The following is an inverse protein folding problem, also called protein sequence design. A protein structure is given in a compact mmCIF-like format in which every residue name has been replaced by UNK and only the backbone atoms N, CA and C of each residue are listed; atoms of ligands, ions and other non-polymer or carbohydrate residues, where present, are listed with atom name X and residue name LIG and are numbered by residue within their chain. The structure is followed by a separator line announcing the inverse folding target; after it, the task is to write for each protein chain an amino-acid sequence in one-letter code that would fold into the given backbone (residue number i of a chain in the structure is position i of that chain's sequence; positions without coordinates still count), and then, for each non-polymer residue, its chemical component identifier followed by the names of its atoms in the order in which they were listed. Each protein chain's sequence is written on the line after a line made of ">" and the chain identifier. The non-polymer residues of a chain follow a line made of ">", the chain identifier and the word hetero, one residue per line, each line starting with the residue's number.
data_IF_856028320768
#
_entry.id   IF_856028320768
#
_cell.length_a   1.000
_cell.length_b   1.000
_cell.length_c   1.000
_cell.angle_alpha   90.00
_cell.angle_beta   90.00
_cell.angle_gamma   90.00
#
_symmetry.space_group_name_H-M   'P 1'
#
loop_
_entity.id
_entity.type
_entity.pdbx_description
1 polymer ?
#
# COMPACT_ATOMS: atom_id res chain seq x y z
N UNK A 1 13.79 -43.22 -6.13
CA UNK A 1 14.19 -41.82 -6.80
C UNK A 1 13.67 -40.79 -6.17
N UNK A 2 13.75 -40.12 -5.43
CA UNK A 2 12.83 -38.72 -5.92
C UNK A 2 13.76 -37.79 -6.25
N UNK A 3 12.65 -36.97 -7.76
CA UNK A 3 13.38 -35.98 -8.38
C UNK A 3 12.56 -34.77 -8.08
N UNK A 4 12.97 -33.53 -7.29
CA UNK A 4 12.55 -32.53 -7.70
C UNK A 4 12.83 -31.66 -8.39
N UNK A 5 11.50 -30.82 -9.14
CA UNK A 5 11.59 -29.80 -9.95
C UNK A 5 11.43 -28.12 -10.05
N UNK A 6 11.98 -27.36 -9.53
CA UNK A 6 11.29 -26.23 -9.19
C UNK A 6 10.37 -25.49 -10.61
N UNK A 7 9.12 -25.14 -10.81
CA UNK A 7 8.41 -24.82 -11.56
C UNK A 7 8.12 -23.03 -10.86
N UNK A 8 8.41 -21.92 -11.95
CA UNK A 8 7.93 -21.02 -11.79
C UNK A 8 6.40 -20.63 -12.61
N UNK A 9 5.35 -19.98 -11.68
CA UNK A 9 4.06 -19.45 -12.11
C UNK A 9 4.11 -18.18 -12.17
N UNK A 10 4.06 -17.53 -13.17
CA UNK A 10 4.07 -16.01 -13.25
C UNK A 10 2.65 -15.37 -13.54
N UNK A 11 2.63 -13.84 -12.11
CA UNK A 11 1.89 -13.58 -11.94
C UNK A 11 0.77 -12.74 -13.15
N UNK A 12 -0.48 -13.15 -12.87
CA UNK A 12 -1.26 -12.72 -13.68
C UNK A 12 -2.49 -11.65 -13.37
N UNK A 13 -2.55 -10.76 -14.34
CA UNK A 13 -3.68 -9.41 -13.99
C UNK A 13 -4.98 -9.58 -14.01
N UNK A 14 -5.92 -9.59 -13.75
CA UNK A 14 -7.49 -9.93 -13.81
C UNK A 14 -8.15 -8.75 -13.60
N UNK A 15 -9.19 -8.39 -14.66
CA UNK A 15 -10.21 -7.28 -14.61
C UNK A 15 -11.61 -7.52 -14.07
N UNK A 16 -12.16 -7.34 -13.43
CA UNK A 16 -13.61 -8.07 -12.64
C UNK A 16 -14.36 -6.63 -13.15
N UNK A 17 -15.39 -6.93 -13.61
CA UNK A 17 -16.31 -5.76 -14.47
C UNK A 17 -17.89 -5.85 -13.45
N UNK A 18 -18.23 -4.97 -13.10
CA UNK A 18 -19.22 -4.71 -12.49
C UNK A 18 -20.53 -3.78 -13.25
N UNK A 19 -21.31 -5.44 -13.42
CA UNK A 19 -22.27 -4.81 -13.82
C UNK A 19 -23.65 -4.28 -13.14
N UNK A 20 -24.28 -3.06 -13.10
CA UNK A 20 -25.09 -2.29 -11.58
C UNK A 20 -26.05 -2.52 -12.71
N UNK A 21 -27.40 -3.05 -12.06
CA UNK A 21 -28.67 -2.64 -12.92
C UNK A 21 -29.10 -1.39 -11.91
N UNK A 22 -30.03 -0.92 -13.23
CA UNK A 22 -30.76 0.87 -12.68
C UNK A 22 -31.88 0.31 -13.51
N UNK A 23 -32.83 0.46 -12.59
CA UNK A 23 -34.14 0.35 -12.90
C UNK A 23 -35.09 1.73 -12.86
N UNK A 24 -35.80 2.16 -14.11
CA UNK A 24 -36.52 3.21 -13.55
C UNK A 24 -38.53 2.69 -13.31
N UNK A 25 -39.20 3.63 -12.87
CA UNK A 25 -40.60 2.82 -12.51
C UNK A 25 -41.51 3.66 -13.65
N UNK A 26 -42.40 3.08 -14.49
CA UNK A 26 -42.81 3.83 -15.27
C UNK A 26 -44.11 4.84 -15.17
N UNK A 27 -44.69 4.72 -13.73
CA UNK A 27 -45.55 5.19 -13.26
C UNK A 27 -44.91 6.80 -12.13
N UNK A 28 -43.99 6.87 -11.80
CA UNK A 28 -43.51 7.38 -10.82
C UNK A 28 -42.14 8.51 -11.15
N UNK A 29 -41.41 7.44 -12.12
CA UNK A 29 -40.04 8.19 -12.61
C UNK A 29 -38.90 7.91 -11.60
N UNK A 30 -39.07 6.94 -10.51
CA UNK A 30 -38.33 6.80 -9.37
C UNK A 30 -37.39 5.50 -9.59
N UNK A 31 -35.88 5.76 -9.37
CA UNK A 31 -35.25 5.10 -10.14
C UNK A 31 -34.51 4.37 -9.32
N UNK A 32 -34.28 2.90 -9.42
CA UNK A 32 -33.71 2.16 -8.23
C UNK A 32 -32.55 2.02 -8.59
N UNK A 33 -31.14 1.93 -8.21
CA UNK A 33 -29.94 1.32 -8.66
C UNK A 33 -29.65 0.35 -7.67
N UNK A 34 -29.33 -0.76 -7.96
CA UNK A 34 -28.56 -1.72 -7.64
C UNK A 34 -27.37 -1.19 -6.83
N UNK A 35 -27.34 -2.12 -5.25
CA UNK A 35 -25.46 -1.74 -4.61
C UNK A 35 -24.38 -2.12 -5.31
N UNK A 36 -23.40 -0.99 -5.70
CA UNK A 36 -22.59 -1.07 -6.69
C UNK A 36 -21.16 -1.68 -4.76
N UNK A 37 -20.36 -2.82 -5.25
CA UNK A 37 -19.37 -3.10 -4.31
C UNK A 37 -18.60 -2.04 -3.92
N UNK A 38 -18.09 -1.91 -2.31
CA UNK A 38 -17.27 -0.71 -2.13
C UNK A 38 -16.13 -0.60 -2.86
N UNK A 39 -15.74 0.62 -3.45
CA UNK A 39 -14.28 0.43 -4.08
C UNK A 39 -12.98 0.28 -3.01
N UNK A 40 -11.57 0.08 -2.99
CA UNK A 40 -11.17 -0.02 -2.02
C UNK A 40 -10.62 1.86 -1.55
N UNK A 41 -10.46 2.48 -2.51
CA UNK A 41 -10.39 3.94 -2.57
C UNK A 41 -11.48 4.55 -3.64
N UNK A 42 -12.61 5.96 -2.77
CA UNK A 42 -13.00 6.00 -3.31
C UNK A 42 -13.12 6.23 -4.70
N UNK A 43 -14.02 6.13 -6.32
CA UNK A 43 -13.23 6.52 -7.21
C UNK A 43 -12.34 5.45 -7.67
N UNK A 44 -11.93 5.09 -7.24
CA UNK A 44 -10.11 4.65 -8.16
C UNK A 44 -10.71 2.64 -8.53
N UNK A 45 -9.69 2.35 -9.61
CA UNK A 45 -9.76 0.93 -9.96
C UNK A 45 -9.44 -0.15 -9.13
N UNK A 46 -8.27 0.17 -7.84
CA UNK A 46 -7.47 -0.10 -7.21
C UNK A 46 -8.26 -0.98 -6.22
N UNK A 47 -7.86 -2.65 -6.54
CA UNK A 47 -8.28 -3.74 -5.69
C UNK A 47 -7.64 -3.94 -4.54
N UNK A 48 -7.94 -4.62 -3.34
CA UNK A 48 -6.50 -4.07 -2.16
C UNK A 48 -5.57 -5.39 -2.41
N UNK A 49 -5.51 -6.24 -3.58
CA UNK A 49 -5.29 -7.28 -4.10
C UNK A 49 -3.63 -6.52 -4.74
N UNK A 50 -4.42 -5.58 -5.89
CA UNK A 50 -3.49 -5.04 -6.55
C UNK A 50 -2.92 -3.72 -5.87
N UNK A 51 -3.21 -3.26 -4.72
CA UNK A 51 -2.52 -2.09 -4.08
C UNK A 51 -1.50 -2.72 -2.90
N UNK A 52 -2.00 -4.47 -2.42
CA UNK A 52 -0.38 -5.54 -1.81
C UNK A 52 0.28 -5.44 -2.64
N UNK A 53 0.11 -5.73 -3.72
CA UNK A 53 1.14 -5.75 -5.07
C UNK A 53 2.46 -4.42 -5.14
N UNK A 54 1.68 -3.44 -5.37
CA UNK A 54 2.01 -2.21 -5.88
C UNK A 54 2.93 -1.84 -4.71
N UNK A 55 2.45 -1.85 -3.39
CA UNK A 55 3.36 -1.76 -1.83
C UNK A 55 4.12 -2.88 -1.83
N UNK A 56 4.06 -4.02 -1.73
CA UNK A 56 4.87 -5.00 -1.67
C UNK A 56 6.27 -4.57 -3.44
N UNK A 57 6.20 -4.68 -3.90
CA UNK A 57 6.92 -4.22 -5.10
C UNK A 57 8.22 -3.27 -4.77
N UNK A 58 7.19 -1.56 -4.26
CA UNK A 58 7.79 -0.76 -4.12
C UNK A 58 8.76 -0.53 -2.34
N UNK A 59 8.20 -1.34 -1.39
CA UNK A 59 8.82 -0.76 0.09
C UNK A 59 9.47 -2.35 0.17
N UNK A 60 8.87 -3.59 -0.44
CA UNK A 60 10.04 -4.57 -0.37
C UNK A 60 10.89 -5.06 -1.24
N UNK A 61 10.52 -4.83 -2.13
CA UNK A 61 11.38 -5.26 -3.07
C UNK A 61 12.28 -4.52 -4.33
N UNK A 62 12.21 -3.43 -3.24
CA UNK A 62 12.31 -1.53 -3.44
C UNK A 62 12.47 -1.41 -5.21
N UNK A 63 11.58 -1.79 -6.16
CA UNK A 63 11.44 -1.30 -7.32
C UNK A 63 10.78 -0.44 -7.54
N UNK A 64 11.36 0.80 -8.16
CA UNK A 64 11.02 2.00 -9.06
C UNK A 64 9.57 2.22 -9.47
N UNK A 65 8.71 2.83 -9.09
CA UNK A 65 7.40 2.64 -9.65
C UNK A 65 7.71 2.94 -11.19
N UNK A 66 8.09 3.38 -11.36
CA UNK A 66 8.62 3.18 -13.05
C UNK A 66 8.65 1.97 -13.74
N UNK A 67 9.53 1.04 -13.02
CA UNK A 67 9.90 -0.58 -13.49
C UNK A 67 8.63 -1.57 -13.29
N UNK A 68 7.56 -1.04 -11.82
CA UNK A 68 6.33 -1.61 -11.50
C UNK A 68 5.07 -1.28 -12.89
N UNK A 69 5.06 0.51 -13.31
CA UNK A 69 4.63 0.72 -14.33
C UNK A 69 4.51 -0.05 -15.62
N UNK A 70 6.03 -0.14 -15.94
CA UNK A 70 6.34 -0.68 -16.97
C UNK A 70 5.86 -2.89 -16.86
N UNK A 71 6.16 -3.54 -16.02
CA UNK A 71 5.76 -4.46 -15.78
C UNK A 71 4.51 -4.71 -15.82
N UNK A 72 3.55 -3.71 -15.02
CA UNK A 72 2.22 -4.14 -15.48
C UNK A 72 1.48 -4.05 -16.69
N UNK A 73 2.16 -2.86 -17.46
CA UNK A 73 1.67 -2.90 -19.23
C UNK A 73 2.06 -4.25 -19.35
N UNK A 74 3.12 -4.93 -19.25
CA UNK A 74 3.13 -6.29 -20.14
C UNK A 74 2.26 -7.14 -19.71
N UNK A 75 1.22 -7.21 -18.55
CA UNK A 75 0.52 -7.92 -18.16
C UNK A 75 -0.94 -7.53 -18.47
N UNK A 76 -0.54 -6.07 -19.04
CA UNK A 76 -1.99 -5.94 -20.16
C UNK A 76 -2.70 -4.75 -19.51
N UNK A 77 -2.17 -4.55 -17.98
CA UNK A 77 -2.69 -3.42 -17.31
C UNK A 77 -1.83 -2.11 -17.54
N UNK A 78 -2.44 -0.69 -18.17
CA UNK A 78 -2.05 0.38 -17.87
C UNK A 78 -2.24 1.09 -16.75
N UNK A 79 -1.27 1.15 -16.17
CA UNK A 79 -1.41 1.85 -14.83
C UNK A 79 -0.26 2.83 -14.81
N UNK A 80 -0.63 4.03 -14.44
CA UNK A 80 0.41 5.10 -14.57
C UNK A 80 0.73 5.37 -13.48
N UNK A 81 2.18 5.54 -13.09
CA UNK A 81 2.93 5.13 -11.68
C UNK A 81 2.94 6.91 -11.08
N UNK A 82 2.28 7.19 -11.32
CA UNK A 82 1.65 8.70 -10.99
C UNK A 82 -0.01 8.29 -9.82
N UNK A 83 -0.58 7.07 -10.79
CA UNK A 83 -1.99 6.92 -9.98
C UNK A 83 -1.52 5.70 -9.01
N UNK A 84 -0.47 4.94 -9.35
CA UNK A 84 -0.09 4.03 -8.29
C UNK A 84 0.90 4.92 -6.85
N UNK A 85 1.33 6.12 -6.86
CA UNK A 85 1.74 7.02 -5.96
C UNK A 85 0.67 7.30 -4.86
N UNK A 86 0.07 8.13 -5.86
CA UNK A 86 -1.33 8.68 -4.93
C UNK A 86 -2.30 7.17 -4.22
N UNK A 87 -2.28 6.28 -4.75
CA UNK A 87 -2.93 5.25 -4.12
C UNK A 87 -2.17 4.68 -2.53
N UNK A 88 -0.70 4.68 -3.07
CA UNK A 88 0.19 4.24 -1.79
C UNK A 88 -0.19 5.54 -0.22
N UNK A 89 -0.37 6.99 -0.92
CA UNK A 89 -0.41 8.43 -0.22
C UNK A 89 -1.94 7.80 0.51
N UNK A 90 -2.98 7.69 -0.31
CA UNK A 90 -4.40 7.32 0.56
C UNK A 90 -4.39 6.08 0.96
N UNK A 91 -3.70 5.06 1.03
CA UNK A 91 -3.79 3.58 1.37
C UNK A 91 -3.30 4.19 2.87
N UNK A 92 -2.01 4.96 2.91
CA UNK A 92 -1.47 5.46 3.78
C UNK A 92 -2.24 5.52 4.75
N UNK A 93 -3.38 7.02 4.15
CA UNK A 93 -3.57 7.66 5.36
C UNK A 93 -5.20 7.23 5.41
N UNK A 94 -5.85 6.71 4.67
CA UNK A 94 -6.92 6.09 5.37
C UNK A 94 -6.99 4.66 6.11
N UNK A 95 -6.06 4.19 5.73
CA UNK A 95 -5.92 2.73 6.37
C UNK A 95 -4.66 2.65 7.16
N UNK A 96 -3.18 2.63 6.56
CA UNK A 96 -2.38 2.31 7.75
C UNK A 96 -2.21 3.58 8.71
N UNK A 97 -2.56 4.28 8.53
CA UNK A 97 -2.71 5.16 9.67
C UNK A 97 -2.67 4.56 11.41
N UNK A 98 -4.12 3.89 11.05
CA UNK A 98 -4.69 3.54 12.00
C UNK A 98 -3.75 2.17 12.39
N UNK A 99 -3.19 1.15 11.88
CA UNK A 99 -2.36 0.67 12.23
C UNK A 99 -1.22 0.93 13.18
N UNK A 100 -0.63 2.14 12.07
CA UNK A 100 0.72 2.77 12.36
C UNK A 100 0.26 2.93 14.09
N UNK A 101 -1.01 3.98 14.44
CA UNK A 101 -1.33 4.46 15.63
C UNK A 101 -1.47 3.68 16.53
N UNK A 102 -1.59 2.37 16.45
CA UNK A 102 -2.01 0.81 17.03
C UNK A 102 -0.63 1.06 17.99
N UNK A 103 0.14 -0.06 16.43
CA UNK A 103 1.57 -0.22 16.79
C UNK A 103 2.40 0.56 17.37
N UNK A 104 2.38 1.97 17.73
CA UNK A 104 3.21 3.20 17.97
C UNK A 104 2.66 2.86 19.62
N UNK A 105 1.27 3.11 19.68
CA UNK A 105 0.84 2.82 21.37
C UNK A 105 0.92 1.49 22.35
N UNK A 106 1.17 0.19 21.11
CA UNK A 106 2.02 -0.51 21.96
C UNK A 106 3.40 -0.73 22.21
N UNK A 107 4.23 -0.04 21.18
CA UNK A 107 5.22 0.28 21.85
C UNK A 107 5.87 1.08 22.84
N UNK A 108 5.25 2.00 23.63
CA UNK A 108 5.35 2.42 24.70
C UNK A 108 4.98 1.41 25.85
N UNK A 109 4.07 0.28 25.80
CA UNK A 109 4.08 -0.58 26.86
C UNK A 109 5.46 -1.31 26.89
N UNK A 110 6.40 -1.12 26.44
CA UNK A 110 8.01 -2.15 26.69
C UNK A 110 8.95 -1.02 27.45
N UNK A 111 9.28 -2.08 28.33
CA UNK A 111 10.37 -1.08 29.22
C UNK A 111 11.56 -0.55 28.55
N UNK A 112 11.83 -1.41 27.36
CA UNK A 112 13.13 -0.66 26.70
C UNK A 112 12.71 -0.74 25.26
N UNK A 113 13.01 0.73 24.58
CA UNK A 113 12.84 0.99 23.11
C UNK A 113 14.02 1.66 22.49
N UNK A 114 14.48 0.75 21.63
CA UNK A 114 15.75 1.34 20.94
C UNK A 114 14.89 2.41 19.70
N UNK A 115 15.99 2.70 19.40
CA UNK A 115 15.45 4.09 18.59
C UNK A 115 17.11 4.53 17.97
N UNK A 116 17.21 4.11 15.96
CA UNK A 116 18.26 4.53 15.00
C UNK A 116 17.84 5.28 14.24
N UNK A 117 18.58 6.34 13.23
CA UNK A 117 18.10 7.42 12.38
C UNK A 117 18.76 6.81 11.28
N UNK A 118 17.95 6.94 9.93
CA UNK A 118 18.72 7.37 8.53
C UNK A 118 18.87 8.29 7.46
N UNK A 119 19.99 8.65 7.09
CA UNK A 119 19.68 9.59 6.13
C UNK A 119 18.51 9.37 4.86
N UNK A 120 17.73 10.70 4.68
CA UNK A 120 16.79 10.29 3.69
C UNK A 120 16.99 11.38 2.91
N UNK A 121 16.74 11.79 1.67
CA UNK A 121 16.57 12.47 0.27
C UNK A 121 14.76 12.57 0.97
N UNK A 122 14.63 13.90 0.53
CA UNK A 122 12.95 14.36 0.63
C UNK A 122 13.22 15.58 -0.60
N UNK A 123 12.25 15.44 -1.52
CA UNK A 123 12.14 16.59 -2.13
C UNK A 123 11.11 17.19 -2.16
N UNK A 124 11.09 18.76 -2.24
CA UNK A 124 10.64 19.23 -2.09
C UNK A 124 9.46 19.77 -0.67
N UNK A 125 10.30 19.38 0.23
CA UNK A 125 10.00 19.76 1.60
C UNK A 125 9.63 21.55 2.33
N UNK A 126 10.46 22.23 1.21
CA UNK A 126 10.31 23.45 1.65
C UNK A 126 11.47 23.94 2.48
N UNK A 127 12.34 22.66 2.56
CA UNK A 127 14.18 23.50 3.19
C UNK A 127 14.96 23.82 1.43
N UNK A 128 15.98 24.04 2.14
CA UNK A 128 17.07 24.72 1.57
C UNK A 128 18.07 23.17 0.59
N UNK A 129 18.23 23.22 -0.67
CA UNK A 129 18.69 21.94 -1.28
C UNK A 129 19.46 21.61 -0.90
N UNK A 130 19.91 20.03 -0.37
CA UNK A 130 20.93 19.50 -0.10
C UNK A 130 20.83 19.38 2.27
N UNK A 131 19.66 19.69 2.71
CA UNK A 131 19.05 19.62 3.65
C UNK A 131 18.91 18.06 3.91
N UNK A 132 19.17 17.52 4.89
CA UNK A 132 19.35 16.36 5.46
C UNK A 132 17.81 16.07 6.27
N UNK A 133 17.38 15.20 5.50
CA UNK A 133 15.92 14.63 6.67
C UNK A 133 16.31 13.01 7.21
N UNK A 134 15.18 12.82 7.87
CA UNK A 134 15.87 11.21 8.57
C UNK A 134 14.46 10.81 8.83
N UNK A 135 14.79 9.17 8.50
CA UNK A 135 13.91 8.28 8.92
C UNK A 135 14.02 7.73 10.13
N UNK A 136 13.40 7.61 11.20
CA UNK A 136 13.26 6.65 12.80
C UNK A 136 13.12 5.90 12.31
N UNK A 137 13.62 4.54 13.19
CA UNK A 137 13.45 3.75 13.27
C UNK A 137 13.24 3.12 14.58
N UNK A 138 11.83 3.21 15.12
CA UNK A 138 11.66 2.70 16.70
C UNK A 138 11.54 1.05 16.70
N UNK A 139 11.81 0.14 17.90
CA UNK A 139 12.07 -1.10 18.03
C UNK A 139 11.58 -1.17 19.49
N UNK A 140 10.59 -2.46 19.93
CA UNK A 140 10.80 -3.25 21.32
C UNK A 140 12.51 -3.91 20.97
N UNK A 141 13.05 -3.60 22.37
CA UNK A 141 14.29 -4.70 22.70
C UNK A 141 13.86 -6.00 23.02
N UNK A 142 15.19 -6.67 22.33
CA UNK A 142 15.21 -7.77 22.51
C UNK A 142 15.20 -8.99 23.28
N UNK A 143 14.70 -8.49 24.94
CA UNK A 143 13.90 -9.10 25.67
C UNK A 143 12.58 -9.40 25.70
N UNK A 144 11.89 -9.32 24.00
CA UNK A 144 10.65 -10.28 24.06
C UNK A 144 11.11 -11.09 22.28
N UNK A 145 11.85 -11.49 22.19
CA UNK A 145 11.96 -11.92 21.24
C UNK A 145 10.92 -12.61 19.88
N UNK A 146 9.96 -12.76 20.75
CA UNK A 146 8.33 -13.05 20.20
C UNK A 146 7.15 -12.22 20.08
N UNK A 147 7.45 -10.65 20.58
CA UNK A 147 6.67 -9.36 20.44
C UNK A 147 7.55 -8.39 19.86
N UNK A 148 8.27 -8.51 18.94
CA UNK A 148 8.72 -7.76 18.28
C UNK A 148 7.62 -6.53 17.53
N UNK A 149 8.17 -5.60 18.32
CA UNK A 149 7.59 -4.70 17.14
C UNK A 149 8.17 -3.57 16.39
N UNK A 150 8.52 -3.42 15.29
CA UNK A 150 9.42 -1.62 14.46
C UNK A 150 8.21 -1.38 13.87
N UNK A 151 8.81 -0.01 14.24
CA UNK A 151 8.27 1.01 13.52
C UNK A 151 8.93 1.98 12.81
N UNK A 152 8.58 2.71 11.45
CA UNK A 152 9.59 3.83 11.05
C UNK A 152 8.36 4.80 10.89
N UNK A 153 9.13 6.29 11.54
CA UNK A 153 8.97 7.16 11.44
C UNK A 153 9.77 8.25 10.77
N UNK A 154 9.04 8.82 9.33
CA UNK A 154 9.36 10.23 9.18
C UNK A 154 9.30 11.05 9.55
N UNK A 155 10.80 12.01 10.57
CA UNK A 155 10.73 13.32 10.80
C UNK A 155 10.68 14.44 10.20
#
# INVERSE_FOLDING_TARGET
>A
AITRRYRFIPAKVEVDEHHVGVYASKTDGYMIKAKHPKSLLHGGPVSASLAAAVMNGKYVNAVPLYRLEQEFLRYGLAITRQNMANWMIRLGEEYLAVLYDHLHSLLYSYHVIQADETPVLVNRDGRSAGSKSYMWVYRSGHMYPEKQIILRVHL
#
